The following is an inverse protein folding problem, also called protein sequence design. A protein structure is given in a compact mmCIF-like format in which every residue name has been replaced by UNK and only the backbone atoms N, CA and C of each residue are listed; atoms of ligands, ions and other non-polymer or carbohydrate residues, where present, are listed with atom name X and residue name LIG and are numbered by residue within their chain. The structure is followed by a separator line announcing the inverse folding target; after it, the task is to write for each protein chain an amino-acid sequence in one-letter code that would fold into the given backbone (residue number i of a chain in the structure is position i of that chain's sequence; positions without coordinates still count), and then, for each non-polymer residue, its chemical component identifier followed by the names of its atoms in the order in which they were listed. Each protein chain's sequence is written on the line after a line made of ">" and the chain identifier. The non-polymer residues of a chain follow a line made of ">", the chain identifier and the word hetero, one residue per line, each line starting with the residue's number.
data_IF_318471379745
#
_entry.id   IF_318471379745
#
_cell.length_a   1.000
_cell.length_b   1.000
_cell.length_c   1.000
_cell.angle_alpha   90.00
_cell.angle_beta   90.00
_cell.angle_gamma   90.00
#
_symmetry.space_group_name_H-M   'P 1'
#
loop_
_entity.id
_entity.type
_entity.pdbx_description
1 polymer ?
#
# COMPACT_ATOMS: atom_id res chain seq x y z
N UNK A 1 27.25 -17.99 -2.40
CA UNK A 1 25.96 -16.46 -3.15
C UNK A 1 25.67 -16.03 -1.91
N UNK A 2 26.33 -14.65 -1.19
CA UNK A 2 25.99 -13.74 -0.76
C UNK A 2 24.84 -13.09 -1.30
N UNK A 3 23.63 -13.75 -0.62
CA UNK A 3 22.44 -13.11 -0.82
C UNK A 3 22.20 -11.41 -0.63
N UNK A 4 21.82 -10.58 -1.40
CA UNK A 4 21.58 -9.41 -1.29
C UNK A 4 20.09 -8.98 -0.75
N UNK A 5 21.01 -8.99 0.77
CA UNK A 5 19.68 -8.31 1.32
C UNK A 5 19.22 -6.94 0.96
N UNK A 6 18.72 -6.88 0.25
CA UNK A 6 17.76 -5.63 -0.14
C UNK A 6 17.79 -4.83 1.01
N UNK A 7 17.99 -3.87 1.19
CA UNK A 7 18.07 -3.09 2.27
C UNK A 7 16.59 -2.18 2.18
N UNK A 8 15.82 -2.64 3.55
CA UNK A 8 14.67 -2.27 3.33
C UNK A 8 14.80 -0.98 4.33
N UNK A 9 13.79 0.13 3.55
CA UNK A 9 13.54 1.49 3.74
C UNK A 9 15.03 2.45 2.74
N UNK A 10 14.28 3.58 2.76
CA UNK A 10 15.36 4.02 1.65
C UNK A 10 15.93 6.03 2.50
N UNK A 11 17.19 6.33 2.12
CA UNK A 11 17.37 7.79 2.63
C UNK A 11 17.08 8.50 1.47
N UNK A 12 16.13 9.51 1.32
CA UNK A 12 15.75 10.35 0.39
C UNK A 12 14.20 11.07 0.57
N UNK A 13 13.80 12.46 0.39
CA UNK A 13 12.59 13.09 0.24
C UNK A 13 12.08 12.20 -0.36
N UNK A 14 10.02 12.36 0.51
CA UNK A 14 8.91 11.93 -0.01
C UNK A 14 8.76 12.15 -1.18
N UNK A 15 7.12 11.77 -1.82
CA UNK A 15 6.84 11.33 -2.87
C UNK A 15 6.29 12.65 -3.60
N UNK A 16 6.99 12.98 -5.02
CA UNK A 16 6.44 14.55 -5.75
C UNK A 16 4.78 14.00 -5.93
N UNK A 17 3.95 15.04 -5.83
CA UNK A 17 2.36 14.73 -5.79
C UNK A 17 2.48 14.71 -7.73
N UNK A 18 1.49 14.03 -8.21
CA UNK A 18 1.28 14.26 -9.68
C UNK A 18 0.46 15.03 -9.98
N UNK A 19 1.20 16.05 -11.08
CA UNK A 19 0.42 16.91 -11.79
C UNK A 19 0.91 18.47 -11.43
N UNK A 20 2.03 18.76 -11.25
CA UNK A 20 2.99 19.83 -11.23
C UNK A 20 3.98 19.23 -11.88
N UNK A 21 4.57 20.04 -13.49
CA UNK A 21 5.43 19.69 -14.26
C UNK A 21 6.71 20.08 -13.58
N UNK A 22 7.74 19.24 -14.34
CA UNK A 22 8.86 19.35 -14.57
C UNK A 22 9.41 20.51 -13.29
N UNK A 23 9.52 20.42 -12.61
CA UNK A 23 10.35 21.08 -11.28
C UNK A 23 10.68 20.65 -9.74
N UNK A 24 11.41 20.01 -9.84
CA UNK A 24 11.92 19.52 -8.69
C UNK A 24 12.54 20.40 -7.49
N UNK A 25 11.18 21.16 -6.74
CA UNK A 25 11.45 21.65 -5.50
C UNK A 25 10.99 20.91 -4.06
N UNK A 26 11.89 20.73 -3.49
CA UNK A 26 11.80 20.56 -2.36
C UNK A 26 9.95 21.34 -1.30
N UNK A 27 9.32 20.61 -0.89
CA UNK A 27 8.82 20.88 -0.04
C UNK A 27 9.30 21.04 1.21
N UNK A 28 9.74 22.18 1.52
CA UNK A 28 10.41 22.39 2.97
C UNK A 28 8.92 22.27 3.74
N UNK A 29 9.01 20.85 4.89
CA UNK A 29 7.62 20.72 5.58
C UNK A 29 8.42 21.45 6.56
N UNK A 30 7.76 22.52 6.88
CA UNK A 30 7.83 24.05 7.89
C UNK A 30 7.97 23.46 9.36
N UNK A 31 8.69 22.52 9.82
CA UNK A 31 9.35 22.64 11.14
C UNK A 31 8.17 22.45 12.35
N UNK A 32 7.42 21.21 12.80
CA UNK A 32 6.84 21.53 14.00
C UNK A 32 7.04 19.68 14.66
N UNK A 33 8.14 18.75 14.31
CA UNK A 33 8.27 17.24 14.54
C UNK A 33 9.94 17.00 14.49
N UNK A 34 10.39 17.48 15.77
CA UNK A 34 12.25 16.92 15.49
C UNK A 34 12.14 15.53 15.97
N UNK A 35 13.16 14.71 14.59
CA UNK A 35 13.44 13.36 14.28
C UNK A 35 13.29 13.05 13.32
N UNK A 36 14.04 11.88 12.62
CA UNK A 36 13.92 11.39 11.88
C UNK A 36 12.75 11.17 10.99
N UNK A 37 12.70 11.15 9.61
CA UNK A 37 11.55 10.78 8.39
C UNK A 37 12.30 9.24 7.88
N UNK A 38 10.92 8.23 8.26
CA UNK A 38 11.56 7.35 7.43
C UNK A 38 10.62 6.82 5.96
N UNK A 39 11.59 6.46 4.39
CA UNK A 39 11.01 6.17 3.69
C UNK A 39 10.74 4.67 3.42
N UNK A 40 9.86 3.90 3.14
CA UNK A 40 8.96 2.77 2.75
C UNK A 40 9.16 3.04 1.27
N UNK A 41 9.59 1.84 0.20
CA UNK A 41 9.42 1.63 -1.40
C UNK A 41 8.29 1.27 -0.90
N UNK A 42 6.78 1.29 -2.19
CA UNK A 42 5.87 1.30 -1.98
C UNK A 42 5.71 0.52 -3.86
N UNK A 43 5.48 -0.13 -4.14
CA UNK A 43 4.52 -0.89 -5.37
C UNK A 43 3.01 -1.60 -5.17
N UNK A 44 2.31 -0.80 -6.51
CA UNK A 44 0.87 -1.13 -6.54
C UNK A 44 0.87 -2.22 -7.77
N UNK A 45 0.25 -3.44 -7.23
CA UNK A 45 -0.38 -3.97 -8.44
C UNK A 45 -2.28 -3.83 -8.66
N UNK A 46 -2.90 -4.25 -9.76
CA UNK A 46 -4.31 -3.73 -9.93
C UNK A 46 -4.98 -5.30 -10.25
N UNK A 47 -5.92 -5.99 -10.36
CA UNK A 47 -6.69 -6.85 -11.06
C UNK A 47 -7.12 -6.16 -12.17
N UNK A 48 -7.66 -6.68 -13.23
CA UNK A 48 -8.47 -6.36 -14.06
C UNK A 48 -9.75 -5.88 -13.87
N UNK A 49 -10.04 -6.34 -12.92
CA UNK A 49 -11.79 -5.45 -12.70
C UNK A 49 -11.97 -3.92 -11.91
N UNK A 50 -10.10 -3.63 -10.62
CA UNK A 50 -9.94 -2.36 -10.54
C UNK A 50 -10.07 -2.29 -12.04
N UNK A 51 -9.02 -1.89 -12.98
CA UNK A 51 -8.97 -1.60 -14.05
C UNK A 51 -10.39 -1.19 -14.77
N UNK A 52 -11.23 -2.10 -15.11
CA UNK A 52 -12.17 -1.58 -15.74
C UNK A 52 -13.42 -0.49 -14.46
N UNK A 53 -12.96 -0.72 -13.46
CA UNK A 53 -13.64 0.30 -12.22
C UNK A 53 -13.20 1.32 -12.40
N UNK A 54 -11.96 1.64 -12.99
CA UNK A 54 -11.55 2.87 -13.46
C UNK A 54 -11.72 3.34 -14.73
N UNK A 55 -12.54 2.86 -15.24
CA UNK A 55 -13.00 3.14 -16.73
C UNK A 55 -12.25 2.52 -17.91
N UNK A 56 -11.75 1.17 -17.80
CA UNK A 56 -10.70 0.87 -18.49
C UNK A 56 -9.62 1.65 -19.25
N UNK A 57 -9.05 2.38 -18.38
CA UNK A 57 -8.41 3.23 -18.43
C UNK A 57 -6.83 3.55 -17.75
N UNK A 58 -5.82 2.96 -17.96
CA UNK A 58 -4.29 2.83 -17.74
C UNK A 58 -4.05 4.23 -17.12
N UNK A 59 -4.09 5.56 -17.37
CA UNK A 59 -4.42 6.45 -16.55
C UNK A 59 -5.30 7.11 -15.98
N UNK A 60 -6.14 6.85 -16.07
CA UNK A 60 -7.44 6.69 -14.62
C UNK A 60 -7.10 5.78 -13.60
N UNK A 61 -6.59 4.70 -13.67
CA UNK A 61 -6.51 3.44 -12.92
C UNK A 61 -4.72 3.94 -11.81
N UNK A 62 -3.98 4.80 -12.29
CA UNK A 62 -2.93 5.24 -12.45
C UNK A 62 -3.19 6.48 -11.02
N UNK A 63 -3.93 6.69 -11.74
CA UNK A 63 -4.14 8.78 -11.06
C UNK A 63 -4.84 8.22 -9.60
N UNK A 64 -6.03 7.02 -9.71
CA UNK A 64 -6.52 6.82 -8.82
C UNK A 64 -5.98 5.90 -7.42
N UNK A 65 -4.90 5.08 -7.86
CA UNK A 65 -3.59 5.16 -6.86
C UNK A 65 -3.22 6.02 -6.00
N UNK A 66 -2.39 6.74 -7.32
CA UNK A 66 -1.81 7.77 -6.71
C UNK A 66 -2.36 8.73 -5.68
N UNK A 67 -3.52 9.06 -5.81
CA UNK A 67 -4.49 9.99 -5.36
C UNK A 67 -4.75 9.31 -4.17
N UNK A 68 -4.82 8.35 -3.73
CA UNK A 68 -5.41 7.21 -2.53
C UNK A 68 -4.04 7.21 -1.95
N UNK A 69 -2.53 7.04 -2.49
CA UNK A 69 -1.45 6.74 -1.85
C UNK A 69 -0.97 8.43 -0.89
N UNK A 70 -1.18 9.17 -1.61
CA UNK A 70 -0.99 10.60 -1.46
C UNK A 70 -1.85 11.12 0.21
N UNK A 71 -3.13 10.16 0.52
CA UNK A 71 -3.76 10.72 1.25
C UNK A 71 -3.15 9.71 2.48
N UNK A 72 -2.69 8.52 1.65
CA UNK A 72 -2.35 7.21 3.24
C UNK A 72 -0.86 8.26 3.64
N UNK A 73 -0.62 9.00 2.60
CA UNK A 73 1.68 9.38 2.77
C UNK A 73 1.02 10.46 3.86
N UNK A 74 0.09 11.25 3.55
CA UNK A 74 -0.34 12.64 4.92
C UNK A 74 -0.67 12.14 6.09
N UNK A 75 -0.96 10.83 6.04
CA UNK A 75 -1.91 10.31 7.55
C UNK A 75 -0.17 9.82 7.85
N UNK A 76 0.24 8.75 7.27
CA UNK A 76 2.06 8.29 7.64
C UNK A 76 3.07 8.94 8.53
N UNK A 77 2.93 9.97 7.40
CA UNK A 77 3.92 11.28 7.75
C UNK A 77 3.75 12.33 8.84
N UNK A 78 2.37 12.14 9.57
CA UNK A 78 1.78 13.09 9.91
C UNK A 78 1.81 12.48 11.68
N UNK A 79 1.46 11.20 11.67
CA UNK A 79 1.39 10.15 12.53
C UNK A 79 2.77 9.72 13.72
N UNK A 80 3.29 8.72 12.27
CA UNK A 80 4.39 7.63 12.41
C UNK A 80 5.46 8.18 11.91
N UNK A 81 5.47 9.41 11.47
CA UNK A 81 6.54 9.45 10.27
C UNK A 81 7.14 8.96 9.09
N UNK A 82 6.44 8.11 9.01
CA UNK A 82 6.75 7.76 7.54
C UNK A 82 6.23 8.28 6.51
N UNK A 83 7.00 8.06 5.09
CA UNK A 83 6.64 8.18 4.11
C UNK A 83 6.97 7.10 3.12
N UNK A 84 6.04 7.02 2.12
CA UNK A 84 6.41 6.56 1.01
C UNK A 84 7.15 6.87 -0.26
N UNK A 85 7.69 5.96 -0.87
CA UNK A 85 8.02 6.27 -2.46
C UNK A 85 7.47 5.00 -3.02
N UNK A 86 7.12 5.57 -3.95
CA UNK A 86 6.00 4.69 -4.75
C UNK A 86 7.49 4.65 -6.41
N UNK A 87 7.51 2.80 -6.02
CA UNK A 87 8.05 2.81 -7.01
C UNK A 87 7.74 1.69 -8.19
N UNK A 88 6.61 1.54 -8.55
CA UNK A 88 5.85 0.55 -9.49
C UNK A 88 4.38 0.57 -9.35
N UNK A 89 3.72 0.80 -10.52
CA UNK A 89 2.41 0.31 -10.73
C UNK A 89 2.20 -0.43 -11.50
N UNK A 90 1.60 -1.72 -11.37
CA UNK A 90 1.25 -2.62 -12.47
C UNK A 90 -0.42 -2.78 -12.32
N UNK A 91 -1.14 -2.31 -14.01
CA UNK A 91 -2.03 -2.36 -13.85
C UNK A 91 -2.77 -3.82 -15.12
N UNK A 92 -3.23 -4.18 -14.41
CA UNK A 92 -3.60 -5.66 -15.53
C UNK A 92 -4.92 -5.43 -16.06
N UNK A 93 -4.76 -5.81 -17.58
CA UNK A 93 -5.68 -4.77 -18.38
C UNK A 93 -6.03 -5.77 -19.39
N UNK A 94 -6.56 -7.19 -18.63
CA UNK A 94 -6.67 -8.27 -19.64
C UNK A 94 -6.79 -9.67 -18.74
N UNK A 95 -7.86 -10.35 -18.98
CA UNK A 95 -7.46 -11.79 -18.35
C UNK A 95 -6.55 -12.70 -19.21
N UNK A 96 -5.94 -14.11 -18.43
CA UNK A 96 -6.46 -14.41 -17.45
C UNK A 96 -5.21 -13.05 -16.60
N UNK A 97 -5.14 -12.79 -15.39
CA UNK A 97 -4.04 -12.37 -14.12
C UNK A 97 -3.83 -12.70 -13.07
N UNK A 98 -3.23 -12.68 -12.83
CA UNK A 98 -2.70 -13.75 -11.24
C UNK A 98 -3.53 -14.06 -10.31
N UNK A 99 -4.94 -13.43 -10.43
CA UNK A 99 -5.86 -13.04 -9.00
C UNK A 99 -7.27 -13.25 -9.35
N UNK A 100 -7.74 -14.62 -9.21
CA UNK A 100 -8.48 -15.40 -9.81
C UNK A 100 -9.59 -15.78 -8.25
N UNK A 101 -9.48 -15.00 -7.20
CA UNK A 101 -10.20 -15.35 -5.95
C UNK A 101 -10.91 -14.24 -5.74
N UNK A 102 -12.26 -13.97 -5.01
CA UNK A 102 -12.86 -13.67 -4.30
C UNK A 102 -12.71 -13.53 -2.57
N UNK A 103 -11.98 -14.88 -1.76
CA UNK A 103 -11.83 -14.62 -0.69
C UNK A 103 -10.66 -13.87 -0.36
N UNK A 104 -10.69 -13.36 0.26
CA UNK A 104 -9.48 -12.60 0.93
C UNK A 104 -8.05 -12.98 1.15
N UNK A 105 -8.12 -13.66 2.18
CA UNK A 105 -7.06 -14.74 2.71
C UNK A 105 -6.27 -15.48 1.25
N UNK A 106 -7.10 -16.02 0.39
CA UNK A 106 -6.65 -17.06 -1.02
C UNK A 106 -6.07 -15.92 -1.90
N UNK A 107 -6.60 -14.62 -2.06
CA UNK A 107 -5.99 -13.53 -2.89
C UNK A 107 -4.69 -13.10 -2.65
N UNK A 108 -4.76 -13.02 -1.06
CA UNK A 108 -3.49 -12.08 -0.38
C UNK A 108 -2.32 -13.32 -0.53
N UNK A 109 -2.55 -14.37 -0.58
CA UNK A 109 -1.88 -16.11 -0.47
C UNK A 109 -1.52 -16.06 -2.14
N UNK A 110 -2.43 -15.01 -3.05
CA UNK A 110 -2.06 -15.11 -4.82
C UNK A 110 -1.12 -14.16 -4.53
N UNK A 111 -1.12 -12.77 -4.52
CA UNK A 111 -0.19 -11.63 -4.75
C UNK A 111 0.68 -11.87 -4.04
N UNK A 112 0.80 -12.83 -2.96
CA UNK A 112 2.33 -13.14 -2.44
C UNK A 112 2.61 -14.42 -3.72
N UNK A 113 2.37 -15.13 -4.37
CA UNK A 113 2.73 -15.83 -4.91
C UNK A 113 3.13 -15.14 -6.28
N UNK A 114 2.77 -14.15 -7.02
CA UNK A 114 3.13 -12.94 -7.78
C UNK A 114 4.37 -12.49 -7.85
N UNK A 115 4.23 -11.76 -6.44
CA UNK A 115 5.37 -10.54 -6.23
C UNK A 115 6.59 -11.24 -5.44
N UNK A 116 6.50 -12.68 -4.63
CA UNK A 116 8.03 -13.47 -4.13
C UNK A 116 8.25 -14.55 -5.19
N UNK A 117 7.75 -14.87 -6.50
CA UNK A 117 8.26 -16.04 -6.99
C UNK A 117 8.17 -15.30 -8.04
N UNK A 118 7.26 -14.46 -9.32
CA UNK A 118 7.87 -13.71 -10.39
C UNK A 118 8.14 -11.89 -10.72
N UNK A 119 7.84 -11.17 -9.47
CA UNK A 119 8.23 -9.86 -9.14
C UNK A 119 9.47 -9.81 -7.99
N UNK A 120 10.02 -10.76 -8.15
CA UNK A 120 10.69 -10.67 -6.43
C UNK A 120 11.71 -9.92 -6.46
N UNK A 121 12.69 -9.45 -7.98
CA UNK A 121 13.63 -8.45 -8.02
C UNK A 121 13.17 -7.00 -8.19
N UNK A 122 11.93 -6.95 -8.23
CA UNK A 122 11.21 -5.43 -8.69
C UNK A 122 11.68 -5.16 -7.12
N UNK A 123 11.41 -3.45 -7.37
CA UNK A 123 12.24 -2.51 -6.21
C UNK A 123 10.96 -2.46 -5.39
N UNK A 124 10.73 -2.92 -4.20
CA UNK A 124 9.66 -2.77 -3.01
C UNK A 124 9.92 -3.02 -1.69
N UNK A 125 9.37 -2.76 -0.36
CA UNK A 125 10.00 -2.98 0.58
C UNK A 125 8.56 -3.13 1.28
N UNK A 126 7.47 -2.96 0.86
CA UNK A 126 5.27 -3.41 0.85
C UNK A 126 5.39 -3.32 -1.07
N UNK A 127 4.12 -4.50 -1.21
CA UNK A 127 3.65 -4.93 -2.48
C UNK A 127 2.06 -4.32 -1.78
N UNK A 128 1.23 -3.75 -2.64
CA UNK A 128 -0.37 -3.41 -2.43
C UNK A 128 -1.22 -3.75 -3.24
N UNK A 129 -1.81 -5.12 -3.64
CA UNK A 129 -3.15 -5.18 -4.73
C UNK A 129 -4.29 -3.91 -4.34
N UNK A 130 -4.31 -3.41 -5.13
CA UNK A 130 -6.25 -2.43 -5.63
C UNK A 130 -6.57 -3.56 -6.32
N UNK A 131 -7.49 -4.20 -5.61
CA UNK A 131 -8.90 -5.25 -6.22
C UNK A 131 -10.05 -4.46 -6.31
N UNK A 132 -10.40 -4.45 -7.77
CA UNK A 132 -12.05 -3.90 -7.60
C UNK A 132 -12.87 -5.11 -7.78
N UNK A 133 -12.40 -6.47 -7.40
CA UNK A 133 -13.14 -7.80 -6.82
C UNK A 133 -14.32 -7.21 -5.76
N UNK A 134 -15.18 -7.75 -5.84
CA UNK A 134 -16.38 -7.44 -4.51
C UNK A 134 -15.87 -9.03 -4.02
N UNK A 135 -15.45 -8.68 -2.87
CA UNK A 135 -14.53 -10.16 -1.44
C UNK A 135 -15.86 -10.98 -0.94
N UNK A 136 -15.60 -11.95 -0.74
CA UNK A 136 -16.47 -12.54 0.11
C UNK A 136 -16.79 -12.09 1.71
N UNK A 137 -18.20 -11.93 2.11
CA UNK A 137 -18.43 -11.94 3.34
C UNK A 137 -18.50 -10.54 3.89
N UNK A 138 -17.89 -9.68 4.33
CA UNK A 138 -17.72 -8.25 5.19
C UNK A 138 -16.02 -7.97 5.07
N UNK A 139 -15.35 -8.70 4.63
CA UNK A 139 -13.75 -8.42 4.68
C UNK A 139 -13.42 -7.33 3.22
N UNK A 140 -12.65 -6.38 3.42
CA UNK A 140 -12.79 -5.50 2.07
C UNK A 140 -11.14 -5.32 2.35
N UNK A 141 -10.27 -5.69 3.05
CA UNK A 141 -9.11 -5.78 3.29
C UNK A 141 -8.29 -6.70 3.63
N UNK A 142 -7.46 -7.08 3.54
CA UNK A 142 -6.56 -7.81 4.24
C UNK A 142 -4.70 -7.85 4.14
N UNK A 143 -4.24 -7.60 5.25
CA UNK A 143 -2.39 -7.99 5.20
C UNK A 143 -1.85 -8.72 6.15
N UNK A 144 -0.54 -9.26 5.51
CA UNK A 144 0.07 -9.69 7.04
C UNK A 144 1.11 -8.84 8.06
N UNK A 145 0.78 -9.18 9.06
CA UNK A 145 1.11 -8.15 10.26
C UNK A 145 2.47 -7.97 10.59
N UNK A 146 2.96 -7.11 10.74
CA UNK A 146 4.59 -6.83 11.13
C UNK A 146 5.59 -7.14 10.44
N UNK A 147 5.51 -7.51 9.05
CA UNK A 147 6.39 -7.85 8.35
C UNK A 147 7.30 -7.11 7.70
N UNK A 148 7.02 -5.76 7.42
CA UNK A 148 8.18 -4.67 6.49
C UNK A 148 9.02 -4.34 7.61
N UNK A 149 10.29 -4.75 6.33
CA UNK A 149 11.64 -5.30 6.59
C UNK A 149 12.08 -6.50 7.58
N UNK A 150 11.21 -7.20 8.01
CA UNK A 150 11.40 -8.48 8.48
C UNK A 150 11.45 -9.84 7.91
N UNK A 151 9.72 -9.65 7.00
CA UNK A 151 9.76 -10.61 5.70
C UNK A 151 9.78 -10.48 4.52
N UNK A 152 10.02 -9.97 4.05
CA UNK A 152 9.55 -9.15 2.79
C UNK A 152 8.63 -10.29 1.67
N UNK A 153 9.01 -11.61 2.01
CA UNK A 153 7.70 -12.43 1.08
C UNK A 153 6.67 -12.23 1.80
N UNK A 154 6.24 -11.49 2.88
CA UNK A 154 4.93 -11.17 3.42
C UNK A 154 4.78 -9.96 3.44
N UNK A 155 5.57 -8.92 3.22
CA UNK A 155 5.60 -7.51 3.60
C UNK A 155 4.32 -7.01 1.74
N UNK A 156 3.34 -7.34 2.26
CA UNK A 156 1.68 -7.48 1.38
C UNK A 156 0.56 -7.37 1.62
N UNK A 157 -0.29 -6.26 1.59
CA UNK A 157 -1.62 -6.50 1.27
C UNK A 157 -2.46 -6.28 0.22
N UNK A 158 -3.51 -6.07 0.22
CA UNK A 158 -4.61 -6.15 -0.15
C UNK A 158 -5.57 -5.20 0.00
N UNK A 159 -6.38 -4.20 -0.88
CA UNK A 159 -7.80 -3.33 -0.07
C UNK A 159 -8.74 -3.66 -1.36
N UNK A 160 -10.17 -3.52 -1.09
CA UNK A 160 -11.34 -3.57 -2.20
C UNK A 160 -11.73 -2.54 -2.30
N UNK A 161 -10.58 -1.21 -3.40
CA UNK A 161 -10.28 -0.09 -3.34
C UNK A 161 -11.51 0.62 -3.56
N UNK A 162 -12.34 -0.03 -4.69
CA UNK A 162 -13.91 0.46 -5.06
C UNK A 162 -14.61 0.10 -3.75
N UNK A 163 -14.94 -0.38 -2.83
CA UNK A 163 -16.02 -0.75 -1.75
C UNK A 163 -17.06 0.33 -1.66
N UNK A 164 -16.23 1.67 -1.53
CA UNK A 164 -17.27 3.50 -1.32
C UNK A 164 -16.75 4.06 -2.37
N UNK A 165 -18.06 4.65 -3.16
CA UNK A 165 -17.76 6.08 -3.78
C UNK A 165 -17.24 7.00 -3.05
N UNK A 166 -17.43 6.96 -1.33
CA UNK A 166 -16.28 7.80 -0.81
C UNK A 166 -15.32 7.80 -0.38
N UNK A 167 -14.22 9.09 -1.08
CA UNK A 167 -12.64 8.73 -1.59
C UNK A 167 -11.95 8.44 -0.20
N UNK A 168 -12.73 9.05 1.08
CA UNK A 168 -11.77 9.08 2.10
C UNK A 168 -11.79 7.78 3.32
N UNK A 169 -12.50 6.49 2.74
CA UNK A 169 -13.38 5.61 3.14
C UNK A 169 -11.99 4.47 2.58
N UNK A 170 -11.64 5.07 1.10
CA UNK A 170 -10.62 4.68 0.27
C UNK A 170 -9.33 4.34 0.96
N UNK A 171 -8.50 5.54 1.16
CA UNK A 171 -8.25 6.02 1.59
C UNK A 171 -7.89 5.69 3.11
N UNK A 172 -7.94 5.39 4.31
CA UNK A 172 -8.70 5.28 5.27
C UNK A 172 -8.22 3.08 5.24
N UNK A 173 -8.92 2.73 4.14
CA UNK A 173 -9.15 1.39 3.83
C UNK A 173 -7.74 1.06 3.66
N UNK A 174 -6.74 1.66 2.81
CA UNK A 174 -5.78 1.24 1.96
C UNK A 174 -4.60 1.72 3.64
N UNK A 175 -4.83 2.50 4.42
CA UNK A 175 -3.83 2.86 5.50
C UNK A 175 -4.05 1.81 6.14
N UNK A 176 -5.21 1.27 6.69
CA UNK A 176 -5.41 0.28 7.60
C UNK A 176 -4.79 -0.91 7.51
N UNK A 177 -4.57 -1.43 6.13
CA UNK A 177 -4.01 -2.69 5.72
C UNK A 177 -2.42 -2.53 5.85
N UNK A 178 -1.88 -1.11 5.23
CA UNK A 178 -0.45 -0.92 5.17
C UNK A 178 0.19 -0.48 7.01
N UNK A 179 -0.84 -0.19 7.83
CA UNK A 179 -1.21 -0.35 9.07
C UNK A 179 -0.86 -2.04 9.57
N UNK A 180 -1.37 -2.44 9.19
CA UNK A 180 -1.19 -4.03 9.43
C UNK A 180 0.39 -4.21 9.32
N UNK A 181 1.02 -4.10 7.89
CA UNK A 181 2.46 -4.65 7.49
C UNK A 181 3.40 -4.33 8.52
N UNK A 182 2.73 -2.83 8.83
CA UNK A 182 3.76 -1.93 10.00
C UNK A 182 3.83 -2.32 11.56
N UNK A 183 2.58 -3.45 11.67
CA UNK A 183 2.25 -3.92 13.08
C UNK A 183 1.22 -3.29 13.89
N UNK A 184 0.45 -2.79 13.44
CA UNK A 184 -1.19 -1.98 13.91
C UNK A 184 -1.94 -3.40 14.17
N UNK A 185 -2.55 -3.28 15.08
CA UNK A 185 -3.62 -3.93 15.02
C UNK A 185 -5.08 -3.31 15.30
N UNK A 186 -6.09 -4.26 15.10
CA UNK A 186 -7.17 -3.58 15.19
C UNK A 186 -7.58 -2.73 16.77
N UNK A 187 -8.49 -1.76 16.87
CA UNK A 187 -8.49 -1.07 18.12
C UNK A 187 -9.07 -1.97 19.45
N UNK A 188 -10.13 -3.09 18.92
CA UNK A 188 -10.35 -4.06 20.38
C UNK A 188 -9.71 -5.30 19.78
N UNK A 189 -8.34 -5.03 19.37
CA UNK A 189 -7.47 -5.95 19.99
C UNK A 189 -6.75 -6.24 20.77
N UNK A 190 -7.52 -6.77 22.06
CA UNK A 190 -6.85 -7.30 23.32
C UNK A 190 -5.39 -7.29 23.92
N UNK A 191 -5.22 -7.69 22.63
CA UNK A 191 -3.84 -8.79 22.76
C UNK A 191 -2.81 -7.96 21.52
N UNK A 192 -2.79 -6.53 21.18
CA UNK A 192 -1.89 -5.77 21.05
C UNK A 192 -0.79 -5.11 21.41
N UNK A 193 0.26 -5.45 21.14
CA UNK A 193 1.70 -5.01 21.44
C UNK A 193 1.99 -3.98 21.33
N UNK A 194 1.25 -3.56 19.81
CA UNK A 194 1.42 -1.93 19.58
C UNK A 194 0.43 -0.77 20.77
N UNK A 195 1.16 -0.04 21.09
CA UNK A 195 -0.21 1.04 21.87
C UNK A 195 -0.77 1.29 21.22
N UNK A 196 -1.95 0.96 21.08
CA UNK A 196 -3.57 1.70 20.13
C UNK A 196 -2.81 3.30 20.52
N UNK A 197 -3.05 4.41 19.12
CA UNK A 197 -3.09 5.23 19.21
C UNK A 197 -4.11 6.12 20.42
N UNK A 198 -4.41 6.84 20.92
CA UNK A 198 -5.46 7.37 21.87
C UNK A 198 -6.88 7.83 21.14
N UNK A 199 -6.67 7.69 19.50
CA UNK A 199 -7.62 8.18 18.87
C UNK A 199 -8.42 6.83 18.22
N UNK A 200 -8.32 5.80 19.14
CA UNK A 200 -9.46 4.68 18.55
C UNK A 200 -11.22 5.23 18.91
N UNK A 201 -11.46 6.22 19.17
CA UNK A 201 -12.20 7.17 19.39
C UNK A 201 -12.29 8.16 18.13
#
# INVERSE_FOLDING_TARGET
>A
MLENVATCGVQGNGLALPGQGAAWRSRSVAALASGPVWFAEIAFDTDVEFYRANSSSTQATVDDIEAVLNGVDAIFMRDVRIGYQLTSIIVRTTEPDPYNSTDAHTLLDQVRAEWWDTLRNDRWDIAHLMTGKNLNGTTIGVAWTATVCRDRSHALGLSESRFSATFNRRIWLTAHELGHNWGACHCDDTNCVATPPSDCD
#
